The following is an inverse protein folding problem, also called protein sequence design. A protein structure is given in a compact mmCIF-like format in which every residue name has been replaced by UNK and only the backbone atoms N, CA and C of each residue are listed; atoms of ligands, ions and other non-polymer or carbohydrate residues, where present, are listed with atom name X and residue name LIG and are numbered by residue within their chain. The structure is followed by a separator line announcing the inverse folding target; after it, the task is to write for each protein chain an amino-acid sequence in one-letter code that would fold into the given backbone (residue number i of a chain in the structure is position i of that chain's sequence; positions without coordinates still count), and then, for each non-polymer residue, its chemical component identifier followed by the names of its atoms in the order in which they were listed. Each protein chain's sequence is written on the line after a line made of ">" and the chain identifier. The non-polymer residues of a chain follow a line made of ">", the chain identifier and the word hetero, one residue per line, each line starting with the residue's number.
data_IF_305677213395
#
_entry.id   IF_305677213395
#
_cell.length_a   1.000
_cell.length_b   1.000
_cell.length_c   1.000
_cell.angle_alpha   90.00
_cell.angle_beta   90.00
_cell.angle_gamma   90.00
#
_symmetry.space_group_name_H-M   'P 1'
#
loop_
_entity.id
_entity.type
_entity.pdbx_description
1 polymer ?
#
# COMPACT_ATOMS: atom_id res chain seq x y z
N UNK A 1 2.94 -11.24 -2.11
CA UNK A 1 4.20 -10.69 -1.95
C UNK A 1 4.52 -11.84 -0.80
N UNK A 2 6.03 -11.97 -0.09
CA UNK A 2 6.63 -12.78 0.59
C UNK A 2 6.84 -11.51 1.87
N UNK A 3 6.47 -11.64 2.85
CA UNK A 3 7.02 -11.13 4.32
C UNK A 3 8.05 -11.46 4.76
N UNK A 4 9.37 -10.97 4.66
CA UNK A 4 10.66 -11.57 4.78
C UNK A 4 11.18 -11.35 6.40
N UNK A 5 10.95 -12.43 7.25
CA UNK A 5 11.03 -12.64 8.58
C UNK A 5 9.67 -12.06 9.88
N UNK A 6 8.57 -12.29 8.56
CA UNK A 6 7.07 -11.69 9.64
C UNK A 6 7.36 -10.66 9.83
N UNK A 7 7.18 -10.59 11.34
CA UNK A 7 6.97 -9.29 12.30
C UNK A 7 8.28 -8.21 11.83
N UNK A 8 8.96 -9.34 11.43
CA UNK A 8 10.15 -7.82 11.67
C UNK A 8 10.09 -7.19 10.41
N UNK A 9 9.46 -7.61 9.22
CA UNK A 9 9.29 -6.78 7.97
C UNK A 9 7.74 -5.50 8.04
N UNK A 10 7.43 -5.94 9.29
CA UNK A 10 6.18 -4.90 9.79
C UNK A 10 7.05 -3.90 10.65
N UNK A 11 7.76 -3.89 11.04
CA UNK A 11 9.11 -3.03 12.20
C UNK A 11 10.01 -2.50 11.37
N UNK A 12 10.07 -3.17 10.40
CA UNK A 12 11.73 -2.89 9.36
C UNK A 12 11.36 -2.91 8.02
N UNK A 13 10.14 -1.77 7.26
CA UNK A 13 9.84 -1.26 5.76
C UNK A 13 11.47 -1.87 5.01
N UNK A 14 12.30 -1.17 4.97
CA UNK A 14 12.78 -1.65 4.22
C UNK A 14 13.39 -3.07 3.37
N UNK A 15 12.71 -4.09 4.61
CA UNK A 15 12.89 -5.59 3.88
C UNK A 15 11.72 -5.94 2.93
N UNK A 16 10.67 -4.63 3.17
CA UNK A 16 9.13 -5.10 1.95
C UNK A 16 9.47 -4.44 0.89
N UNK A 17 10.95 -3.19 1.31
CA UNK A 17 11.42 -3.03 -0.30
C UNK A 17 12.50 -4.03 -0.54
N UNK A 18 13.05 -4.27 -0.19
CA UNK A 18 14.16 -5.64 -0.89
C UNK A 18 13.20 -6.80 -1.28
N UNK A 19 11.99 -7.04 -0.70
CA UNK A 19 11.68 -8.21 -1.16
C UNK A 19 10.63 -7.80 -2.73
N UNK A 20 10.16 -6.49 -2.81
CA UNK A 20 9.02 -6.38 -4.20
C UNK A 20 10.22 -5.99 -5.03
N UNK A 21 11.31 -5.37 -4.77
CA UNK A 21 12.44 -5.12 -5.73
C UNK A 21 13.28 -6.19 -6.34
N UNK A 22 13.28 -7.55 -5.51
CA UNK A 22 13.69 -8.57 -5.78
C UNK A 22 12.60 -9.46 -6.77
N UNK A 23 11.42 -9.46 -5.92
CA UNK A 23 10.52 -10.07 -6.99
C UNK A 23 9.90 -9.45 -8.62
N UNK A 24 10.36 -7.75 -8.11
CA UNK A 24 10.29 -7.39 -10.37
C UNK A 24 11.46 -7.33 -10.43
N UNK A 25 12.48 -8.01 -10.34
CA UNK A 25 14.11 -8.22 -11.10
C UNK A 25 14.51 -7.01 -11.11
N UNK A 26 14.59 -5.95 -9.64
CA UNK A 26 15.56 -4.94 -10.14
C UNK A 26 16.93 -5.38 -9.77
N UNK A 27 17.93 -4.62 -10.69
CA UNK A 27 19.26 -5.29 -11.07
C UNK A 27 20.10 -3.96 -10.31
N UNK A 28 19.48 -2.54 -9.65
CA UNK A 28 20.73 -2.10 -9.03
C UNK A 28 20.56 -2.18 -7.20
N UNK A 29 21.16 -1.42 -6.29
CA UNK A 29 21.30 -1.71 -5.04
C UNK A 29 19.84 -1.61 -4.83
N UNK A 30 19.93 -2.63 -3.57
CA UNK A 30 18.85 -2.99 -2.20
C UNK A 30 19.19 -2.02 -1.31
N UNK A 31 17.71 -1.49 -0.93
CA UNK A 31 17.78 -0.72 0.39
C UNK A 31 18.03 -1.64 1.73
N UNK A 32 18.41 -0.87 2.49
CA UNK A 32 18.70 -1.82 4.09
C UNK A 32 19.96 -0.69 4.66
N UNK A 33 20.39 -1.33 6.08
CA UNK A 33 21.61 -1.31 6.72
C UNK A 33 22.70 -1.18 6.17
N UNK A 34 23.12 -2.03 5.23
CA UNK A 34 24.18 -3.19 4.68
C UNK A 34 23.58 -4.06 3.82
N UNK A 35 24.46 -4.14 2.64
CA UNK A 35 24.28 -5.03 1.59
C UNK A 35 24.12 -6.52 2.25
N UNK A 36 25.04 -7.10 3.08
CA UNK A 36 24.75 -8.33 3.09
C UNK A 36 23.21 -8.44 4.19
N UNK A 37 23.13 -7.82 4.70
CA UNK A 37 21.51 -7.42 5.35
C UNK A 37 20.32 -7.55 4.08
N UNK A 38 20.65 -6.73 3.23
CA UNK A 38 20.00 -6.59 2.07
C UNK A 38 19.70 -8.10 1.23
N UNK A 39 21.21 -8.98 1.55
CA UNK A 39 21.00 -10.31 0.44
C UNK A 39 20.56 -11.25 1.69
N UNK A 40 20.78 -11.26 2.89
CA UNK A 40 20.18 -12.37 3.52
C UNK A 40 18.21 -12.17 3.68
N UNK A 41 17.78 -11.18 3.23
CA UNK A 41 16.45 -10.85 3.26
C UNK A 41 16.01 -11.28 1.87
N UNK A 42 16.72 -10.78 0.74
CA UNK A 42 16.52 -12.00 -0.44
C UNK A 42 16.24 -13.16 -0.28
N UNK A 43 17.52 -13.42 0.44
CA UNK A 43 17.06 -15.39 0.08
C UNK A 43 16.32 -15.57 1.40
N UNK A 44 15.51 -15.34 2.38
CA UNK A 44 14.43 -15.56 3.08
C UNK A 44 13.54 -15.33 2.14
N UNK A 45 13.36 -14.50 1.09
CA UNK A 45 12.28 -14.29 -0.22
C UNK A 45 11.79 -15.48 -0.78
N UNK A 46 13.24 -15.73 -1.21
CA UNK A 46 13.45 -16.87 -2.27
C UNK A 46 13.62 -18.38 -1.58
N UNK A 47 13.93 -18.86 -0.44
CA UNK A 47 13.17 -19.85 0.36
C UNK A 47 12.11 -20.14 0.77
N UNK A 48 11.70 -18.85 0.96
CA UNK A 48 10.26 -18.67 1.86
C UNK A 48 10.67 -18.97 3.00
N UNK A 49 11.38 -19.15 3.85
CA UNK A 49 11.80 -19.45 5.39
C UNK A 49 11.08 -18.03 6.04
N UNK A 50 10.23 -18.09 7.29
CA UNK A 50 10.58 -17.16 7.90
C UNK A 50 9.50 -16.24 7.21
N UNK A 51 8.77 -16.58 5.62
CA UNK A 51 8.77 -15.28 4.87
C UNK A 51 6.95 -15.84 4.03
N UNK A 52 6.08 -15.50 5.52
CA UNK A 52 4.53 -15.96 4.74
C UNK A 52 4.19 -14.83 3.87
N UNK A 53 3.10 -15.61 3.41
CA UNK A 53 2.46 -14.74 2.03
C UNK A 53 1.69 -13.43 2.14
N UNK A 54 1.56 -12.41 1.78
CA UNK A 54 0.95 -11.13 2.14
C UNK A 54 0.34 -10.67 1.34
N UNK A 55 -0.96 -10.12 1.04
CA UNK A 55 -1.57 -9.05 0.04
C UNK A 55 -1.66 -7.45 0.95
N UNK A 56 -1.24 -7.50 1.65
CA UNK A 56 -1.68 -6.13 2.94
C UNK A 56 -1.21 -4.96 1.70
N UNK A 57 -2.17 -4.14 0.89
CA UNK A 57 -1.33 -3.15 0.53
C UNK A 57 -1.13 -1.97 1.52
N UNK A 58 -0.84 -2.14 3.10
CA UNK A 58 -0.21 -1.41 3.83
C UNK A 58 1.27 -1.95 3.33
N UNK A 59 2.14 -3.13 3.13
CA UNK A 59 3.21 -3.66 3.26
C UNK A 59 3.63 -2.63 1.93
N UNK A 60 3.08 -2.60 0.91
CA UNK A 60 3.71 -1.81 -0.15
C UNK A 60 3.73 -0.42 0.01
N UNK A 61 3.44 0.38 0.96
CA UNK A 61 3.37 1.80 1.49
C UNK A 61 4.30 1.68 2.14
N UNK A 62 4.70 0.88 3.11
CA UNK A 62 6.19 0.22 3.67
C UNK A 62 6.91 0.52 2.94
N UNK A 63 7.02 -0.45 1.49
CA UNK A 63 8.43 -0.48 0.99
C UNK A 63 8.33 0.29 0.06
N UNK A 64 7.13 1.42 -0.89
CA UNK A 64 7.56 2.84 -0.96
C UNK A 64 8.25 4.04 -0.07
N UNK A 65 7.85 4.15 0.84
CA UNK A 65 8.57 4.94 2.00
C UNK A 65 9.77 4.54 2.32
N UNK A 66 10.51 3.35 2.22
CA UNK A 66 11.84 2.89 2.59
C UNK A 66 12.57 3.53 1.08
N UNK A 67 11.94 3.01 0.14
CA UNK A 67 12.75 3.26 -1.03
C UNK A 67 12.92 4.89 -1.30
N UNK A 68 12.09 5.58 -0.86
CA UNK A 68 12.13 7.00 -0.97
C UNK A 68 13.04 7.53 0.53
N UNK A 69 13.71 6.67 1.09
CA UNK A 69 14.34 7.27 1.69
C UNK A 69 13.31 7.92 3.38
N UNK A 70 12.31 7.90 3.26
CA UNK A 70 11.13 8.08 4.20
C UNK A 70 11.72 7.71 5.75
N UNK A 71 11.25 6.70 5.40
CA UNK A 71 11.32 5.06 7.11
C UNK A 71 11.88 3.86 6.50
N UNK A 72 12.91 3.66 7.27
CA UNK A 72 13.75 2.12 7.11
C UNK A 72 13.06 1.29 8.37
N UNK A 73 13.04 1.90 9.49
CA UNK A 73 12.82 1.55 10.81
C UNK A 73 11.59 2.35 11.39
N UNK A 74 9.77 1.39 11.97
CA UNK A 74 8.94 2.10 12.42
C UNK A 74 9.00 1.39 14.05
N UNK A 75 8.08 2.31 14.83
CA UNK A 75 7.98 2.05 16.47
C UNK A 75 6.84 1.85 16.56
N UNK A 76 5.50 2.43 15.73
CA UNK A 76 4.29 1.63 15.41
C UNK A 76 3.91 1.37 14.31
N UNK A 77 3.07 0.35 14.26
CA UNK A 77 2.27 0.08 13.01
C UNK A 77 1.29 1.26 11.94
N UNK A 78 1.42 1.03 10.52
CA UNK A 78 1.79 2.18 9.36
C UNK A 78 2.45 3.62 9.83
N UNK A 79 3.29 3.30 10.48
CA UNK A 79 4.05 5.02 10.63
C UNK A 79 4.99 5.26 9.25
N UNK A 80 5.56 4.35 8.39
CA UNK A 80 6.04 4.66 7.19
C UNK A 80 4.90 5.22 6.29
N UNK A 81 3.71 4.76 6.19
CA UNK A 81 2.58 5.19 5.39
C UNK A 81 2.20 6.33 5.90
N UNK A 82 1.37 6.53 6.89
CA UNK A 82 1.83 7.78 7.65
C UNK A 82 2.86 9.34 7.19
N UNK A 83 3.63 8.56 7.58
CA UNK A 83 5.37 9.78 6.94
C UNK A 83 5.16 9.79 5.75
N UNK A 84 5.01 8.74 4.48
CA UNK A 84 4.81 9.09 3.28
C UNK A 84 3.48 9.70 2.95
N UNK A 85 2.47 9.50 3.21
CA UNK A 85 1.78 10.31 2.95
C UNK A 85 1.84 11.97 3.60
N UNK A 86 2.13 12.07 4.21
CA UNK A 86 2.91 13.56 4.56
C UNK A 86 3.84 14.19 3.72
N UNK A 87 4.58 13.48 3.68
CA UNK A 87 5.81 13.58 2.26
C UNK A 87 5.14 13.92 0.70
N UNK A 88 3.91 13.63 0.56
CA UNK A 88 3.18 14.08 -0.81
C UNK A 88 2.86 15.24 -1.25
N UNK A 89 3.61 15.48 -2.66
CA UNK A 89 3.18 16.87 -3.17
C UNK A 89 1.93 17.01 -3.40
N UNK A 90 1.26 17.72 -2.83
CA UNK A 90 -0.30 18.12 -3.08
C UNK A 90 -0.37 18.66 -4.72
N UNK A 91 0.65 19.07 -5.43
CA UNK A 91 0.44 19.59 -6.43
C UNK A 91 0.96 18.65 -7.50
N UNK A 92 1.49 17.55 -7.71
CA UNK A 92 1.85 16.29 -8.41
C UNK A 92 0.19 15.62 -9.11
N UNK A 93 0.12 15.23 -10.17
CA UNK A 93 -1.27 14.83 -10.81
C UNK A 93 -0.35 13.25 -11.74
N UNK A 94 0.70 13.02 -12.00
CA UNK A 94 1.25 12.29 -11.99
C UNK A 94 0.53 11.00 -11.59
N UNK A 95 0.79 9.83 -12.41
CA UNK A 95 0.90 8.51 -11.50
C UNK A 95 1.75 7.35 -12.22
N UNK A 96 1.98 6.35 -11.26
CA UNK A 96 3.32 5.11 -12.12
C UNK A 96 1.61 4.56 -12.73
N UNK A 97 1.99 3.73 -13.63
CA UNK A 97 1.64 2.27 -13.60
C UNK A 97 1.10 1.47 -12.89
N UNK A 98 0.23 1.19 -12.33
CA UNK A 98 -0.79 0.05 -11.31
C UNK A 98 -2.07 -0.58 -11.96
N UNK A 99 -1.54 -2.21 -12.28
CA UNK A 99 -2.86 -2.47 -13.19
C UNK A 99 -3.80 -3.11 -12.43
N UNK A 100 -4.88 -3.70 -12.81
CA UNK A 100 -5.84 -3.57 -12.21
C UNK A 100 -6.36 -4.77 -11.68
N UNK A 101 -5.35 -6.00 -11.88
CA UNK A 101 -4.92 -7.23 -11.06
C UNK A 101 -3.79 -6.81 -9.92
N UNK A 102 -3.43 -5.58 -9.61
CA UNK A 102 -2.96 -5.17 -8.70
C UNK A 102 -1.67 -5.97 -8.67
N UNK A 103 -0.95 -6.04 -9.13
CA UNK A 103 0.57 -6.53 -9.29
C UNK A 103 1.45 -5.14 -9.17
N UNK A 104 1.99 -4.88 -8.41
CA UNK A 104 2.96 -3.28 -8.19
C UNK A 104 4.35 -3.68 -8.76
N UNK A 105 4.47 -4.97 -9.19
CA UNK A 105 5.72 -5.36 -9.63
C UNK A 105 6.59 -4.06 -10.69
N UNK A 106 5.62 -3.93 -11.59
CA UNK A 106 5.85 -2.67 -12.47
C UNK A 106 6.34 -1.11 -11.69
N UNK A 107 5.16 -0.97 -11.18
CA UNK A 107 5.09 0.29 -10.09
C UNK A 107 6.29 0.90 -9.02
N UNK A 108 6.67 -0.51 -8.61
CA UNK A 108 7.65 -0.48 -7.73
C UNK A 108 9.16 -0.51 -8.61
N UNK A 109 9.35 -0.87 -9.88
CA UNK A 109 10.05 -0.42 -10.52
C UNK A 109 10.47 0.85 -11.13
N UNK A 110 9.25 1.46 -11.02
CA UNK A 110 9.13 2.72 -11.93
C UNK A 110 9.23 3.86 -10.41
N UNK A 111 9.25 3.37 -9.11
CA UNK A 111 9.37 4.29 -7.92
C UNK A 111 11.18 4.11 -7.75
N UNK A 112 11.81 2.76 -7.83
CA UNK A 112 12.82 2.57 -7.97
C UNK A 112 13.91 3.64 -8.66
N UNK A 113 13.57 3.27 -9.99
CA UNK A 113 13.94 4.47 -11.08
C UNK A 113 13.82 5.34 -10.74
N UNK A 114 12.92 6.03 -10.78
CA UNK A 114 12.77 7.67 -10.07
C UNK A 114 13.77 7.76 -8.93
N UNK A 115 13.91 7.03 -8.08
CA UNK A 115 14.68 7.40 -7.08
C UNK A 115 16.44 7.34 -7.10
N UNK A 116 16.66 6.71 -8.11
CA UNK A 116 17.74 6.22 -8.46
C UNK A 116 18.13 7.16 -9.54
N UNK A 117 16.96 8.17 -10.14
CA UNK A 117 17.26 9.52 -10.96
C UNK A 117 17.39 10.83 -10.92
N UNK A 118 16.78 10.44 -9.06
CA UNK A 118 17.20 11.73 -8.37
C UNK A 118 15.66 12.64 -8.19
N UNK A 119 14.67 12.10 -8.72
CA UNK A 119 13.38 12.21 -8.35
C UNK A 119 13.05 12.47 -6.82
N UNK A 120 12.09 13.94 -6.71
CA UNK A 120 11.88 14.00 -5.07
C UNK A 120 11.13 13.04 -4.76
N UNK A 121 11.80 12.57 -3.43
CA UNK A 121 10.83 11.71 -2.76
C UNK A 121 8.74 12.38 -2.52
N UNK A 122 8.86 13.49 -2.36
CA UNK A 122 7.06 14.15 -2.17
C UNK A 122 6.75 13.52 -3.67
N UNK A 123 7.33 14.09 -4.82
CA UNK A 123 7.07 13.66 -6.15
C UNK A 123 6.88 12.16 -6.33
N UNK A 124 7.42 11.12 -5.95
CA UNK A 124 7.19 10.05 -6.11
C UNK A 124 6.56 9.39 -5.05
N UNK A 125 6.19 10.24 -3.86
CA UNK A 125 4.70 9.47 -2.74
C UNK A 125 3.40 9.63 -3.45
N UNK A 126 3.71 11.49 -4.15
CA UNK A 126 2.35 11.59 -4.53
C UNK A 126 1.84 10.56 -6.35
N UNK A 127 2.66 10.19 -7.05
CA UNK A 127 2.54 9.43 -8.04
C UNK A 127 1.97 8.06 -7.28
N UNK A 128 2.25 7.73 -6.47
CA UNK A 128 2.09 6.28 -6.07
C UNK A 128 0.86 6.41 -5.36
N UNK A 129 0.32 7.70 -4.73
CA UNK A 129 -1.04 7.50 -3.81
C UNK A 129 -1.94 7.48 -5.53
N UNK A 130 -1.67 8.27 -6.08
CA UNK A 130 -2.55 8.53 -7.41
C UNK A 130 -2.53 6.92 -8.15
N UNK A 131 -1.42 6.22 -8.03
CA UNK A 131 -1.25 4.98 -8.88
C UNK A 131 -2.22 4.38 -8.24
N UNK A 132 -2.00 3.96 -7.03
CA UNK A 132 -3.14 3.20 -5.98
C UNK A 132 -4.45 3.24 -5.99
N UNK A 133 -5.05 5.09 -5.90
CA UNK A 133 -6.08 5.72 -5.98
C UNK A 133 -6.63 5.14 -7.47
N UNK A 134 -6.24 5.26 -8.38
CA UNK A 134 -6.41 4.93 -9.88
C UNK A 134 -6.97 3.61 -10.22
N UNK A 135 -5.68 2.41 -9.79
CA UNK A 135 -6.50 1.35 -9.72
C UNK A 135 -7.55 0.54 -9.04
N UNK A 136 -7.37 1.04 -7.33
CA UNK A 136 -8.79 1.03 -6.65
C UNK A 136 -9.90 1.02 -7.63
N UNK A 137 -10.23 2.53 -7.96
CA UNK A 137 -11.16 3.06 -8.76
C UNK A 137 -11.22 2.11 -9.84
N UNK A 138 -10.50 1.46 -10.67
CA UNK A 138 -10.84 0.81 -11.51
C UNK A 138 -11.26 -0.52 -11.55
N UNK A 139 -10.50 -0.95 -10.62
CA UNK A 139 -10.88 -2.36 -10.22
C UNK A 139 -12.53 -2.65 -9.37
N UNK A 140 -12.94 -1.66 -8.56
CA UNK A 140 -14.55 -1.52 -8.00
C UNK A 140 -15.28 -1.06 -9.28
N UNK A 141 -15.06 -0.32 -10.14
CA UNK A 141 -15.91 0.39 -11.81
C UNK A 141 -16.19 -1.03 -12.21
N UNK A 142 -14.88 -2.09 -12.18
CA UNK A 142 -15.10 -3.25 -13.23
C UNK A 142 -15.61 -4.42 -12.31
N UNK A 143 -15.61 -4.30 -10.81
CA UNK A 143 -16.61 -5.57 -10.05
C UNK A 143 -18.05 -5.30 -9.59
N UNK A 144 -18.25 -4.00 -10.31
CA UNK A 144 -19.71 -3.17 -9.20
C UNK A 144 -20.86 -4.01 -10.41
N UNK A 145 -21.47 -4.49 -8.78
CA UNK A 145 -23.26 -4.80 -9.02
C UNK A 145 -24.01 -3.86 -8.79
N UNK A 146 -23.85 -2.88 -8.80
CA UNK A 146 -24.40 -1.39 -8.90
C UNK A 146 -24.07 -0.11 -8.62
N UNK A 147 -24.82 0.68 -8.35
CA UNK A 147 -24.13 2.01 -7.87
C UNK A 147 -23.36 2.87 -6.93
N UNK A 148 -23.12 1.33 -5.81
CA UNK A 148 -22.29 1.87 -4.88
C UNK A 148 -21.17 1.60 -4.19
N UNK A 149 -19.77 1.93 -4.05
CA UNK A 149 -18.83 1.58 -3.44
C UNK A 149 -18.44 2.00 -2.18
N UNK A 150 -17.78 1.27 -1.35
CA UNK A 150 -17.48 1.39 0.25
C UNK A 150 -16.26 0.87 0.37
N UNK A 151 -15.63 2.24 0.65
CA UNK A 151 -14.39 2.53 1.15
C UNK A 151 -14.00 1.74 2.45
N UNK A 152 -13.33 0.92 2.93
CA UNK A 152 -12.72 0.57 4.33
C UNK A 152 -11.77 -0.10 4.68
N UNK A 153 -10.90 -0.68 5.55
CA UNK A 153 -10.37 -1.06 5.84
C UNK A 153 -8.81 0.16 6.15
N UNK A 154 -7.78 -0.53 6.91
CA UNK A 154 -6.64 0.14 7.37
C UNK A 154 -6.10 1.69 6.84
N UNK A 155 -6.24 0.96 5.41
CA UNK A 155 -5.17 1.68 4.01
C UNK A 155 -6.27 2.76 3.87
N UNK A 156 -7.09 3.00 4.15
CA UNK A 156 -8.04 4.41 3.54
C UNK A 156 -7.73 4.94 5.43
N UNK A 157 -7.51 4.80 6.25
CA UNK A 157 -7.14 6.09 6.97
C UNK A 157 -5.81 7.15 6.57
N UNK A 158 -5.81 6.53 5.50
CA UNK A 158 -5.12 7.98 4.51
C UNK A 158 -5.98 8.56 3.81
N UNK A 159 -5.87 9.83 4.45
CA UNK A 159 -6.50 10.69 3.53
C UNK A 159 -6.39 11.10 2.28
N UNK A 160 -5.25 11.65 1.81
CA UNK A 160 -4.47 11.31 0.31
C UNK A 160 -5.32 10.58 -0.42
N UNK A 161 -5.42 9.39 0.44
CA UNK A 161 -5.76 7.85 -0.52
C UNK A 161 -7.10 7.77 -0.83
N UNK A 162 -7.93 8.46 0.33
CA UNK A 162 -9.29 8.20 0.39
C UNK A 162 -10.10 8.95 -0.26
N UNK A 163 -9.29 10.41 -0.43
CA UNK A 163 -10.16 11.62 -1.14
C UNK A 163 -9.70 11.14 -2.61
N UNK A 164 -8.57 10.60 -3.08
CA UNK A 164 -8.23 10.82 -4.66
C UNK A 164 -8.95 9.28 -4.97
N UNK A 165 -9.29 8.68 -4.34
CA UNK A 165 -10.08 7.30 -4.57
C UNK A 165 -11.38 7.29 -5.06
N UNK A 166 -11.48 8.43 -3.65
CA UNK A 166 -13.77 8.99 -3.34
C UNK A 166 -13.72 9.66 -4.67
N UNK A 167 -13.28 10.99 -4.98
CA UNK A 167 -13.31 11.45 -6.51
C UNK A 167 -13.22 10.09 -7.67
N UNK A 168 -12.16 9.53 -7.88
CA UNK A 168 -12.32 8.74 -9.47
C UNK A 168 -13.26 7.72 -9.13
N UNK A 169 -13.89 7.34 -8.56
CA UNK A 169 -15.28 6.27 -8.31
C UNK A 169 -16.25 7.51 -8.45
N UNK A 170 -16.45 8.13 -7.74
CA UNK A 170 -17.29 9.79 -8.25
C UNK A 170 -17.17 9.68 -9.55
N UNK A 171 -15.98 9.99 -10.04
CA UNK A 171 -16.09 10.57 -11.52
C UNK A 171 -16.75 8.95 -12.54
N UNK A 172 -16.81 8.30 -12.17
CA UNK A 172 -17.36 6.65 -12.97
C UNK A 172 -18.66 6.70 -12.01
N UNK A 173 -19.68 7.44 -11.90
CA UNK A 173 -21.12 7.40 -11.76
C UNK A 173 -21.24 6.37 -10.31
N UNK A 174 -20.28 6.24 -9.63
CA UNK A 174 -20.31 5.54 -8.50
C UNK A 174 -20.63 6.42 -6.85
N UNK A 175 -21.85 5.90 -6.08
CA UNK A 175 -21.86 6.88 -4.78
C UNK A 175 -20.97 6.19 -3.89
N UNK A 176 -19.87 6.73 -3.38
CA UNK A 176 -19.16 6.46 -2.31
C UNK A 176 -19.48 6.13 -1.00
N UNK A 177 -19.71 5.35 0.05
CA UNK A 177 -19.67 5.60 1.20
C UNK A 177 -18.19 5.23 1.73
N UNK A 178 -18.05 5.98 2.99
CA UNK A 178 -17.29 6.25 4.35
C UNK A 178 -17.97 5.59 5.56
N UNK A 179 -16.88 4.83 6.14
CA UNK A 179 -17.09 4.64 8.20
C UNK A 179 -16.89 6.30 8.44
N UNK A 180 -18.23 6.31 9.03
CA UNK A 180 -17.88 7.61 9.67
C UNK A 180 -18.08 7.63 11.31
N UNK A 181 -19.17 6.92 11.77
CA UNK A 181 -18.96 6.58 13.44
C UNK A 181 -17.81 5.51 13.99
N UNK A 182 -17.46 4.70 12.87
CA UNK A 182 -16.49 3.43 13.49
C UNK A 182 -15.15 4.11 12.72
N UNK A 183 -13.91 3.45 13.32
CA UNK A 183 -12.91 3.90 12.58
C UNK A 183 -12.71 2.39 11.13
N UNK A 184 -12.07 2.85 10.05
CA UNK A 184 -12.18 1.88 9.23
C UNK A 184 -11.28 0.41 9.04
N UNK A 185 -10.04 0.87 10.04
CA UNK A 185 -9.32 -0.55 10.53
C UNK A 185 -9.91 -1.84 11.33
N UNK A 186 -9.54 -2.24 12.07
CA UNK A 186 -9.39 -3.71 12.93
C UNK A 186 -10.66 -3.36 14.10
N UNK A 187 -10.42 -1.60 14.13
CA UNK A 187 -11.31 -1.20 15.81
C UNK A 187 -12.38 -1.57 15.48
N UNK A 188 -12.90 -1.60 14.09
CA UNK A 188 -14.45 -1.51 13.67
C UNK A 188 -14.77 -2.98 13.69
N UNK A 189 -14.23 -4.68 13.45
CA UNK A 189 -14.34 -5.81 13.26
C UNK A 189 -15.64 -6.19 14.49
N UNK A 190 -15.46 -5.96 15.73
CA UNK A 190 -16.06 -6.39 16.79
C UNK A 190 -17.90 -5.84 16.71
N UNK A 191 -17.94 -4.64 16.18
CA UNK A 191 -18.86 -3.91 15.86
C UNK A 191 -20.11 -4.19 14.34
N UNK A 192 -18.95 -4.79 13.46
CA UNK A 192 -19.16 -5.16 12.46
C UNK A 192 -19.99 -6.61 11.97
N UNK A 193 -19.17 -7.36 13.15
CA UNK A 193 -19.73 -8.85 13.81
C UNK A 193 -21.15 -8.59 14.06
N UNK A 194 -21.00 -7.84 15.32
CA UNK A 194 -22.43 -7.84 15.85
C UNK A 194 -23.75 -7.11 15.07
N UNK A 195 -23.33 -6.31 14.23
CA UNK A 195 -24.56 -5.90 13.05
C UNK A 195 -24.98 -7.15 11.98
N UNK A 196 -23.64 -7.66 11.73
CA UNK A 196 -24.34 -9.06 10.93
C UNK A 196 -24.73 -10.02 11.74
N UNK A 197 -24.64 -10.47 13.00
CA UNK A 197 -25.50 -11.19 13.54
C UNK A 197 -26.84 -10.74 13.79
N UNK A 198 -26.90 -9.59 14.28
CA UNK A 198 -28.10 -9.51 14.68
C UNK A 198 -29.28 -9.26 13.82
N UNK A 199 -28.30 -8.94 12.10
CA UNK A 199 -29.68 -8.95 11.12
C UNK A 199 -29.87 -10.16 10.51
N UNK A 200 -28.48 -11.42 11.20
CA UNK A 200 -29.38 -13.15 10.25
C UNK A 200 -29.91 -13.21 11.40
N UNK A 201 -30.34 -12.76 12.63
CA UNK A 201 -31.21 -13.03 13.81
C UNK A 201 -32.39 -12.77 13.98
N UNK A 202 -32.53 -11.69 12.83
CA UNK A 202 -34.15 -10.76 12.52
C UNK A 202 -34.92 -11.17 11.40
N UNK A 203 -33.88 -12.02 10.56
CA UNK A 203 -34.85 -12.94 9.29
C UNK A 203 -34.76 -14.10 9.48
#
# INVERSE_FOLDING_TARGET
>A
MRLPGGDRAVRQPWRMACAWLHEAGWEGPLPGPDRARAEQVVELVRTGISSPLTTSMGRLFDAVAALCGVRDEVTYEGQAAVELEAAADPAERGAYELPVSLDARPTVLEVAADIARGTDPAVVSARFHNAVARATAEACAASAVGDVAVLSGGVFQNRTLLAATATALEARGLRVLVPEKLPPNDGGVSFGQAAVAAARGAA
#
